data_IF_339619745937
#
_entry.id   IF_339619745937
#
_cell.length_a   1.000
_cell.length_b   1.000
_cell.length_c   1.000
_cell.angle_alpha   90.00
_cell.angle_beta   90.00
_cell.angle_gamma   90.00
#
_symmetry.space_group_name_H-M   'P 1'
#
loop_
_entity.id
_entity.type
_entity.pdbx_description
1 polymer ?
#
# COMPACT_ATOMS: atom_id res chain seq x y z
N UNK A 1 -3.73 2.08 -8.77
CA UNK A 1 -2.89 1.95 -10.26
C UNK A 1 -4.24 1.61 -11.00
N UNK A 2 -3.64 1.49 -12.38
CA UNK A 2 -4.60 1.19 -13.21
C UNK A 2 -5.30 -0.13 -13.69
N UNK A 3 -4.49 -0.80 -13.04
CA UNK A 3 -4.70 -2.61 -14.06
C UNK A 3 -6.35 -2.97 -13.22
N UNK A 4 -6.68 -4.15 -14.23
CA UNK A 4 -7.93 -3.87 -14.30
C UNK A 4 -8.51 -5.07 -12.67
N UNK A 5 -7.08 -6.21 -12.29
CA UNK A 5 -7.09 -6.58 -11.38
C UNK A 5 -6.78 -5.87 -10.05
N UNK A 6 -6.68 -4.48 -9.80
CA UNK A 6 -6.84 -3.98 -8.43
C UNK A 6 -8.22 -3.15 -8.56
N UNK A 7 -9.33 -3.25 -9.40
CA UNK A 7 -10.41 -2.90 -9.25
C UNK A 7 -11.67 -3.20 -8.22
N UNK A 8 -12.50 -2.71 -7.61
CA UNK A 8 -13.84 -3.22 -6.90
C UNK A 8 -14.29 -4.30 -7.60
N UNK A 9 -14.80 -3.87 -8.61
CA UNK A 9 -15.56 -5.21 -9.55
C UNK A 9 -14.84 -6.67 -9.54
N UNK A 10 -13.74 -6.20 -9.67
CA UNK A 10 -12.68 -7.63 -9.58
C UNK A 10 -12.67 -8.20 -8.21
N UNK A 11 -12.42 -7.45 -7.61
CA UNK A 11 -11.91 -7.68 -5.53
C UNK A 11 -13.32 -8.60 -5.39
N UNK A 12 -14.85 -8.05 -5.76
CA UNK A 12 -15.70 -8.93 -5.35
C UNK A 12 -16.17 -9.92 -5.74
N UNK A 13 -15.99 -10.07 -7.71
CA UNK A 13 -15.44 -11.52 -8.16
C UNK A 13 -14.88 -12.06 -7.36
N UNK A 14 -13.55 -12.39 -6.94
CA UNK A 14 -12.40 -12.69 -6.70
C UNK A 14 -13.44 -13.22 -4.77
N UNK A 15 -13.90 -12.50 -4.21
CA UNK A 15 -14.11 -12.70 -3.20
C UNK A 15 -15.53 -13.74 -3.53
N UNK A 16 -16.35 -13.68 -3.81
CA UNK A 16 -16.96 -14.89 -4.43
C UNK A 16 -16.76 -16.03 -4.56
N UNK A 17 -15.75 -15.90 -5.55
CA UNK A 17 -14.64 -17.04 -5.63
C UNK A 17 -14.52 -18.06 -4.83
N UNK A 18 -13.96 -17.12 -4.22
CA UNK A 18 -13.13 -17.63 -3.08
C UNK A 18 -14.12 -18.46 -1.87
N UNK A 19 -15.35 -17.60 -1.80
CA UNK A 19 -16.34 -18.27 -0.96
C UNK A 19 -17.18 -19.56 -1.54
N UNK A 20 -17.37 -19.27 -2.71
CA UNK A 20 -17.09 -21.23 -3.45
C UNK A 20 -16.38 -22.03 -3.56
N UNK A 21 -15.25 -21.45 -3.35
CA UNK A 21 -14.41 -22.65 -3.46
C UNK A 21 -13.64 -22.79 -2.57
N UNK A 22 -13.78 -22.43 -1.28
CA UNK A 22 -13.76 -22.69 0.37
C UNK A 22 -14.85 -23.94 1.00
N UNK A 23 -14.31 -24.57 1.79
CA UNK A 23 -15.58 -25.68 2.79
C UNK A 23 -16.13 -24.03 3.91
N UNK A 24 -14.99 -23.39 4.44
CA UNK A 24 -15.33 -22.12 5.21
C UNK A 24 -16.54 -21.74 4.45
N UNK A 25 -16.26 -20.59 3.35
CA UNK A 25 -17.36 -20.23 2.69
C UNK A 25 -18.46 -21.12 2.38
N UNK A 26 -18.24 -22.10 1.86
CA UNK A 26 -19.89 -23.58 1.33
C UNK A 26 -20.29 -23.43 2.74
N UNK A 27 -20.05 -23.65 3.93
CA UNK A 27 -20.92 -24.19 4.78
C UNK A 27 -21.49 -22.34 5.65
N UNK A 28 -20.73 -21.18 5.46
CA UNK A 28 -21.97 -20.19 5.48
C UNK A 28 -21.02 -19.54 6.53
N UNK A 29 -19.35 -19.51 6.70
CA UNK A 29 -18.57 -18.66 6.99
C UNK A 29 -17.81 -17.89 6.22
N UNK A 30 -18.41 -16.94 5.72
CA UNK A 30 -17.72 -15.83 4.41
C UNK A 30 -17.01 -15.44 4.86
N UNK A 31 -15.25 -15.54 4.00
CA UNK A 31 -14.38 -14.70 3.91
C UNK A 31 -14.67 -13.53 3.10
N UNK A 32 -14.21 -11.93 3.51
CA UNK A 32 -14.69 -10.75 3.18
C UNK A 32 -13.09 -10.43 3.02
N UNK A 33 -13.14 -9.90 1.62
CA UNK A 33 -11.62 -9.19 1.00
C UNK A 33 -11.82 -7.53 1.40
N UNK A 34 -10.98 -6.79 2.29
CA UNK A 34 -10.51 -6.54 2.51
C UNK A 34 -9.74 -5.15 1.51
N UNK A 35 -10.55 -4.35 0.86
CA UNK A 35 -9.63 -3.09 0.55
C UNK A 35 -9.33 -1.75 0.76
N UNK A 36 -9.06 -1.31 2.26
CA UNK A 36 -9.49 -0.12 2.61
C UNK A 36 -8.37 0.96 2.25
N UNK A 37 -8.01 1.03 1.61
CA UNK A 37 -7.05 1.62 0.84
C UNK A 37 -7.74 2.17 -0.74
N UNK A 38 -8.17 1.81 -1.43
CA UNK A 38 -8.74 1.49 -2.76
C UNK A 38 -9.13 2.79 -3.56
N UNK A 39 -9.95 3.48 -2.48
CA UNK A 39 -10.42 4.73 -2.75
C UNK A 39 -9.42 5.94 -2.50
N UNK A 40 -8.55 5.93 -1.72
CA UNK A 40 -7.63 6.63 -1.70
C UNK A 40 -6.49 6.91 -2.08
N UNK A 41 -5.87 8.23 -2.10
CA UNK A 41 -4.51 8.95 -2.74
C UNK A 41 -3.48 8.07 -2.12
N UNK A 42 -2.44 8.74 -2.46
CA UNK A 42 -1.14 8.61 -1.81
C UNK A 42 -0.63 8.89 -0.47
N UNK A 43 -1.41 10.46 -1.01
CA UNK A 43 -1.14 11.29 0.07
C UNK A 43 -2.15 10.64 1.56
N UNK A 44 -3.07 10.45 1.12
CA UNK A 44 -4.07 10.02 2.57
C UNK A 44 -3.95 8.65 2.83
N UNK A 45 -3.27 7.52 1.89
CA UNK A 45 -2.50 6.36 2.51
C UNK A 45 -1.22 7.20 3.81
N UNK A 46 -0.73 7.78 2.92
CA UNK A 46 0.49 7.89 4.11
C UNK A 46 -0.17 8.80 5.74
N UNK A 47 -1.18 9.52 5.25
CA UNK A 47 -1.94 10.26 6.24
C UNK A 47 -2.39 9.38 7.21
N UNK A 48 -2.92 8.34 6.57
CA UNK A 48 -4.18 7.13 7.41
C UNK A 48 -2.69 6.53 8.13
N UNK A 49 -1.71 6.12 7.64
CA UNK A 49 -0.35 5.36 8.77
C UNK A 49 -0.11 6.15 9.33
N UNK A 50 0.09 7.64 9.89
CA UNK A 50 0.86 8.30 10.38
C UNK A 50 -0.79 8.56 11.61
N UNK A 51 -1.90 8.55 11.26
CA UNK A 51 -3.32 8.37 12.40
C UNK A 51 -2.96 7.15 13.37
N UNK A 52 -2.35 6.27 12.37
CA UNK A 52 -2.97 4.88 12.95
C UNK A 52 -1.41 4.04 13.27
N UNK A 53 -0.31 5.34 13.44
CA UNK A 53 1.06 5.13 14.18
C UNK A 53 1.89 4.38 13.11
N UNK A 54 1.19 3.86 12.24
CA UNK A 54 2.48 2.91 11.44
C UNK A 54 4.07 3.48 10.87
N UNK A 55 4.85 2.92 11.19
CA UNK A 55 6.13 3.21 11.64
C UNK A 55 6.67 3.20 9.92
N UNK A 56 6.53 4.09 9.32
CA UNK A 56 7.09 4.37 7.90
C UNK A 56 8.62 3.99 8.09
N UNK A 57 9.48 3.74 8.78
CA UNK A 57 11.39 3.75 8.78
C UNK A 57 11.59 2.46 7.96
N UNK A 58 10.76 1.54 8.35
CA UNK A 58 10.56 -0.12 7.93
C UNK A 58 9.83 0.02 6.53
N UNK A 59 9.57 0.69 5.93
CA UNK A 59 8.52 1.14 4.53
C UNK A 59 9.37 1.33 3.41
N UNK A 60 9.56 0.49 2.29
CA UNK A 60 10.32 0.32 1.15
C UNK A 60 9.21 0.30 -0.08
N UNK A 61 9.47 1.04 -0.94
CA UNK A 61 9.08 1.02 -2.15
C UNK A 61 9.78 0.90 -4.06
N UNK A 62 10.98 1.56 -3.71
CA UNK A 62 11.77 1.09 -4.62
C UNK A 62 12.10 0.27 -5.57
N UNK A 63 12.09 0.19 -6.99
CA UNK A 63 11.94 -1.01 -7.56
C UNK A 63 13.25 -1.49 -7.58
N UNK A 64 14.47 -0.84 -7.44
CA UNK A 64 15.99 -1.03 -7.63
C UNK A 64 16.30 -2.04 -6.43
N UNK A 65 15.36 -1.90 -5.24
CA UNK A 65 15.93 -3.13 -3.98
C UNK A 65 16.83 -2.42 -3.39
N UNK A 66 18.02 -1.89 -3.70
CA UNK A 66 19.27 -1.01 -3.08
C UNK A 66 18.59 -0.23 -1.57
N UNK A 67 19.90 0.07 -0.59
CA UNK A 67 18.97 0.71 0.99
C UNK A 67 19.11 1.71 0.18
N UNK A 68 19.52 2.51 -0.71
CA UNK A 68 19.41 4.06 -1.01
C UNK A 68 18.00 4.23 -2.30
N UNK A 69 17.18 4.62 -2.12
CA UNK A 69 16.12 4.60 -2.78
C UNK A 69 16.54 5.45 -4.18
N UNK A 70 16.49 4.66 -5.43
CA UNK A 70 16.84 5.22 -6.44
C UNK A 70 16.88 6.77 -7.15
N UNK A 71 15.50 6.91 -6.16
CA UNK A 71 14.93 8.85 -6.90
C UNK A 71 14.17 8.59 -8.46
N UNK A 72 14.87 7.71 -9.34
CA UNK A 72 14.34 8.01 -10.39
C UNK A 72 13.27 6.65 -11.06
N UNK A 73 12.89 6.02 -10.02
CA UNK A 73 11.74 4.80 -10.70
C UNK A 73 10.33 5.65 -10.00
N UNK A 74 9.37 5.00 -11.22
CA UNK A 74 8.22 5.66 -10.66
C UNK A 74 7.51 5.47 -9.43
N UNK A 75 7.77 4.24 -8.66
CA UNK A 75 7.39 4.24 -7.00
C UNK A 75 8.51 5.19 -6.45
N UNK A 76 9.85 5.51 -6.60
CA UNK A 76 10.44 6.40 -5.86
C UNK A 76 9.66 7.75 -6.04
N UNK A 77 9.11 8.19 -7.16
CA UNK A 77 8.76 9.37 -7.85
C UNK A 77 7.03 9.28 -7.06
N UNK A 78 6.74 8.48 -7.15
CA UNK A 78 5.07 8.80 -6.21
C UNK A 78 5.76 8.63 -4.79
N UNK A 79 6.56 8.25 -4.13
CA UNK A 79 6.71 7.96 -2.62
C UNK A 79 6.68 9.23 -2.48
N UNK A 80 7.92 9.94 -3.34
CA UNK A 80 8.18 11.28 -2.78
C UNK A 80 7.17 12.40 -3.19
N UNK A 81 6.37 12.43 -3.77
CA UNK A 81 5.02 13.09 -3.67
C UNK A 81 4.35 13.12 -2.52
N UNK A 82 3.51 11.80 -2.66
CA UNK A 82 2.75 11.59 -1.56
C UNK A 82 3.39 11.80 -0.10
N UNK A 83 4.73 11.79 0.53
CA UNK A 83 5.03 12.46 1.27
C UNK A 83 5.28 14.09 1.50
N UNK A 84 5.47 14.63 0.34
CA UNK A 84 5.61 16.32 0.35
C UNK A 84 4.53 16.61 0.31
N UNK A 85 2.88 16.03 -0.18
CA UNK A 85 1.64 16.72 -0.47
C UNK A 85 1.12 16.67 0.88
N UNK A 86 1.51 15.37 1.62
CA UNK A 86 1.28 15.34 2.89
C UNK A 86 1.67 16.74 3.97
N UNK A 87 2.72 17.15 3.42
CA UNK A 87 3.60 17.67 4.70
C UNK A 87 4.34 17.12 5.25
N UNK A 88 4.60 15.82 5.27
CA UNK A 88 5.17 15.05 6.14
C UNK A 88 6.63 14.52 5.49
N UNK A 89 7.92 14.45 6.20
CA UNK A 89 8.84 14.12 6.19
C UNK A 89 9.25 12.14 5.85
N UNK A 90 9.49 12.13 5.08
CA UNK A 90 10.04 10.52 4.65
C UNK A 90 10.65 9.95 5.98
N UNK A 91 9.94 9.18 6.64
CA UNK A 91 10.84 8.41 7.75
C UNK A 91 11.89 7.33 7.40
N UNK A 92 12.14 6.55 6.13
CA UNK A 92 12.62 5.48 5.80
C UNK A 92 14.27 6.49 5.64
N UNK A 93 14.31 7.33 5.01
CA UNK A 93 15.17 8.11 4.48
C UNK A 93 16.02 8.81 6.13
N UNK A 94 15.09 9.57 6.44
CA UNK A 94 15.90 9.67 8.06
C UNK A 94 16.74 8.72 8.70
N UNK A 95 16.19 7.23 8.24
CA UNK A 95 16.21 6.03 9.52
C UNK A 95 17.83 5.97 8.60
N UNK A 96 17.84 6.08 7.60
CA UNK A 96 18.96 5.45 6.83
C UNK A 96 19.95 6.39 6.48
N UNK A 97 19.69 8.13 6.86
CA UNK A 97 21.11 8.50 6.84
C UNK A 97 21.57 8.89 8.13
N UNK A 98 20.99 8.35 9.16
CA UNK A 98 21.51 7.67 10.78
C UNK A 98 22.20 6.56 10.79
N UNK A 99 22.10 5.90 9.43
CA UNK A 99 23.35 4.77 9.43
C UNK A 99 24.28 4.24 8.90
N UNK A 100 24.32 6.00 8.16
CA UNK A 100 25.95 6.33 7.54
C UNK A 100 26.45 7.05 7.98
#
# INVERSE_FOLDING_TARGET
SGYPDCRTNFIASMEKSINLGTKTGSIGHKIKILAPLIHLSKKEIILLGKKNEADYSYSYSCYNGDPVPCGYCDSCKLRAAAFSEAGIKDDYLARISKNQ
#
